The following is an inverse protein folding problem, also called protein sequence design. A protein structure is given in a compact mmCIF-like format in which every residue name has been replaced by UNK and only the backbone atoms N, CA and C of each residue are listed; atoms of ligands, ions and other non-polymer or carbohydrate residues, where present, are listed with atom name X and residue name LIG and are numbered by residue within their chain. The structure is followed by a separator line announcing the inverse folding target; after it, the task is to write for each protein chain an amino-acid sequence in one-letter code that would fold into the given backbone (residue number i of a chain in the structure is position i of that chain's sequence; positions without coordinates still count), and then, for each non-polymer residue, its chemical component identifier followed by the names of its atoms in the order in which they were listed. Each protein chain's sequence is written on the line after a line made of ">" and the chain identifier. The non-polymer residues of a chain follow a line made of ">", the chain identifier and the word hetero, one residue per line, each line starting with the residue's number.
data_IF_312359816095
#
_entry.id   IF_312359816095
#
_cell.length_a   1.000
_cell.length_b   1.000
_cell.length_c   1.000
_cell.angle_alpha   90.00
_cell.angle_beta   90.00
_cell.angle_gamma   90.00
#
_symmetry.space_group_name_H-M   'P 1'
#
loop_
_entity.id
_entity.type
_entity.pdbx_description
1 polymer ?
#
# COMPACT_ATOMS: atom_id res chain seq x y z
N UNK A 1 72.74 18.91 23.16
CA UNK A 1 71.25 19.83 23.18
C UNK A 1 70.73 19.71 21.59
N UNK A 2 69.45 19.84 20.75
CA UNK A 2 69.02 19.51 20.39
C UNK A 2 68.77 20.49 19.08
N UNK A 3 69.89 21.42 18.92
CA UNK A 3 70.59 22.45 17.98
C UNK A 3 71.88 22.06 17.38
N UNK A 4 72.26 20.71 17.24
CA UNK A 4 73.67 20.49 17.20
C UNK A 4 73.66 20.30 15.14
N UNK A 5 74.23 20.88 14.85
CA UNK A 5 74.30 20.49 13.33
C UNK A 5 75.87 19.22 13.05
N UNK A 6 76.21 18.66 13.76
CA UNK A 6 77.45 17.78 14.13
C UNK A 6 77.17 15.69 13.38
N UNK A 7 77.49 15.49 12.58
CA UNK A 7 76.52 14.16 12.19
C UNK A 7 77.49 13.08 12.27
N UNK A 8 79.13 13.89 13.39
CA UNK A 8 79.59 12.56 13.90
C UNK A 8 79.73 12.16 15.60
N UNK A 9 78.63 13.23 16.07
CA UNK A 9 78.69 12.98 17.25
C UNK A 9 77.25 12.55 17.85
N UNK A 10 76.75 11.39 18.71
CA UNK A 10 75.78 10.52 19.32
C UNK A 10 74.93 11.80 19.99
N UNK A 11 73.32 11.86 19.49
CA UNK A 11 72.60 12.29 20.72
C UNK A 11 72.43 11.71 21.39
N UNK A 12 72.11 12.53 22.80
CA UNK A 12 71.88 12.14 23.98
C UNK A 12 70.32 11.72 24.30
N UNK A 13 70.05 10.50 24.84
CA UNK A 13 68.95 10.15 24.50
C UNK A 13 67.61 11.26 25.43
N UNK A 14 67.87 12.46 26.22
CA UNK A 14 67.39 13.40 26.54
C UNK A 14 67.09 14.62 25.31
N UNK A 15 67.65 14.40 23.87
CA UNK A 15 67.92 15.27 23.05
C UNK A 15 66.82 14.81 22.06
N UNK A 16 67.01 13.47 22.38
CA UNK A 16 66.04 12.72 20.85
C UNK A 16 64.70 12.87 21.81
N UNK A 17 64.65 12.51 23.24
CA UNK A 17 62.84 12.59 23.79
C UNK A 17 62.48 14.00 23.44
N UNK A 18 63.12 15.11 23.84
CA UNK A 18 63.04 16.48 23.54
C UNK A 18 62.03 17.04 22.59
N UNK A 19 63.16 16.33 20.86
CA UNK A 19 62.62 16.51 19.60
C UNK A 19 61.04 15.45 19.46
N UNK A 20 61.27 14.52 19.58
CA UNK A 20 60.08 13.71 19.48
C UNK A 20 58.76 14.68 19.93
N UNK A 21 58.93 14.71 21.91
CA UNK A 21 57.58 15.52 21.95
C UNK A 21 57.08 16.69 21.43
N UNK A 22 58.56 17.40 21.03
CA UNK A 22 58.04 18.65 20.36
C UNK A 22 57.22 18.24 18.93
N UNK A 23 57.67 17.25 18.35
CA UNK A 23 56.79 17.32 16.92
C UNK A 23 55.54 16.57 17.36
N UNK A 24 55.43 15.87 18.19
CA UNK A 24 54.00 15.48 18.83
C UNK A 24 53.17 16.33 19.16
N UNK A 25 53.78 17.14 19.68
CA UNK A 25 52.91 19.07 20.42
C UNK A 25 52.89 19.82 19.02
N UNK A 26 53.43 19.42 17.81
CA UNK A 26 53.15 20.40 16.70
C UNK A 26 52.13 19.75 15.34
N UNK A 27 52.13 17.96 15.06
CA UNK A 27 51.65 17.46 14.55
C UNK A 27 50.16 18.20 14.74
N UNK A 28 49.10 18.71 14.18
CA UNK A 28 47.88 18.77 14.37
C UNK A 28 47.04 17.76 14.29
N UNK A 29 46.23 17.98 15.99
CA UNK A 29 45.29 17.06 16.21
C UNK A 29 44.11 16.75 15.32
N UNK A 30 43.97 17.66 14.22
CA UNK A 30 42.95 17.26 12.60
C UNK A 30 43.40 17.69 12.01
N UNK A 31 43.47 16.66 10.83
CA UNK A 31 43.27 17.15 9.42
C UNK A 31 42.13 16.92 8.04
N UNK A 32 42.35 17.19 7.08
CA UNK A 32 41.25 17.08 5.93
C UNK A 32 41.68 16.67 5.08
N UNK A 33 40.93 15.79 4.24
CA UNK A 33 41.14 15.49 2.85
C UNK A 33 40.30 15.50 1.88
N UNK A 34 40.84 16.36 0.39
CA UNK A 34 40.09 16.29 -0.30
C UNK A 34 39.52 14.82 -1.04
N UNK A 35 38.04 15.21 -1.71
CA UNK A 35 37.54 13.80 -1.89
C UNK A 35 38.65 12.52 -2.51
N UNK A 36 38.95 13.25 -3.68
CA UNK A 36 39.45 12.58 -4.42
C UNK A 36 40.88 11.62 -4.19
N UNK A 37 41.43 12.55 -2.76
CA UNK A 37 42.49 11.07 -1.96
C UNK A 37 42.01 9.68 -1.13
N UNK A 38 40.51 10.17 -1.25
CA UNK A 38 40.05 9.25 -0.28
C UNK A 38 39.46 7.69 -1.49
N UNK A 39 40.79 6.69 -1.26
CA UNK A 39 40.17 5.68 -1.53
C UNK A 39 39.54 4.46 -1.17
N UNK A 40 38.97 3.91 -1.56
CA UNK A 40 38.12 3.04 -1.13
C UNK A 40 36.95 2.57 -0.34
N UNK A 41 36.24 3.60 -0.64
CA UNK A 41 34.81 3.83 -0.28
C UNK A 41 34.08 2.93 -1.58
N UNK A 42 33.31 1.54 -0.81
CA UNK A 42 32.93 0.87 -1.64
C UNK A 42 31.60 1.39 -2.17
N UNK A 43 31.12 0.75 -2.88
CA UNK A 43 29.18 1.06 -3.21
C UNK A 43 28.70 0.81 -2.59
N UNK A 44 27.44 1.53 -2.34
CA UNK A 44 26.36 1.08 -1.36
C UNK A 44 25.35 -0.60 -1.70
N UNK A 45 25.28 -0.83 -0.42
CA UNK A 45 24.20 -2.09 -0.71
C UNK A 45 23.05 -2.26 -0.08
N UNK A 46 22.31 -3.17 0.26
CA UNK A 46 20.99 -2.72 1.33
C UNK A 46 21.98 -3.47 3.01
N UNK A 47 23.06 -3.78 2.70
CA UNK A 47 23.74 -4.14 4.14
C UNK A 47 24.94 -3.34 4.09
N UNK A 48 25.61 -2.53 3.74
CA UNK A 48 26.77 -2.20 3.35
C UNK A 48 26.74 -0.23 2.89
N UNK A 49 26.74 0.45 3.85
CA UNK A 49 26.92 2.08 3.33
C UNK A 49 28.00 2.41 2.15
N UNK A 50 28.40 3.60 1.43
CA UNK A 50 28.94 3.27 0.49
C UNK A 50 28.63 4.39 -0.95
N UNK A 51 29.06 4.49 -1.75
CA UNK A 51 28.51 5.55 -2.92
C UNK A 51 27.39 4.76 -3.55
N UNK A 52 26.56 5.86 -4.40
CA UNK A 52 26.19 5.37 -5.51
C UNK A 52 25.81 6.78 -6.15
N UNK A 53 25.48 5.82 -7.37
CA UNK A 53 25.51 7.11 -8.57
C UNK A 53 23.65 6.98 -9.22
N UNK A 54 23.17 8.22 -9.33
CA UNK A 54 22.04 8.82 -9.72
C UNK A 54 21.29 8.51 -10.88
N UNK A 55 19.97 7.91 -10.98
CA UNK A 55 19.39 8.17 -12.34
C UNK A 55 18.05 8.44 -12.53
N UNK A 56 17.75 8.93 -13.93
CA UNK A 56 16.62 9.44 -13.15
C UNK A 56 15.65 8.66 -14.63
N UNK A 57 16.21 7.45 -15.14
CA UNK A 57 15.22 6.68 -15.69
C UNK A 57 14.08 5.84 -14.97
N UNK A 58 13.07 5.81 -15.78
CA UNK A 58 11.85 4.99 -14.94
C UNK A 58 11.79 3.96 -15.32
N UNK A 59 12.44 2.87 -16.20
CA UNK A 59 12.54 1.71 -16.32
C UNK A 59 13.77 0.95 -16.57
N UNK A 60 14.84 1.75 -15.44
CA UNK A 60 15.77 1.13 -14.52
C UNK A 60 15.76 -0.52 -14.19
N UNK A 61 16.36 -1.01 -14.93
CA UNK A 61 16.43 -2.63 -13.45
C UNK A 61 17.40 -2.62 -12.86
N UNK A 62 18.29 -1.27 -12.67
CA UNK A 62 19.66 -1.41 -12.25
C UNK A 62 19.31 -1.11 -10.30
N UNK A 63 19.93 -2.16 -9.51
CA UNK A 63 20.35 -2.42 -8.24
C UNK A 63 21.26 -1.29 -7.79
N UNK A 64 21.69 -1.00 -8.28
CA UNK A 64 23.13 -0.09 -7.78
C UNK A 64 23.62 1.45 -8.31
N UNK A 65 22.05 1.89 -8.95
CA UNK A 65 21.73 2.78 -8.63
C UNK A 65 20.31 3.60 -8.35
N UNK A 66 20.65 5.00 -7.64
CA UNK A 66 19.52 5.09 -6.86
C UNK A 66 18.28 6.31 -7.70
N UNK A 67 17.40 6.32 -7.46
CA UNK A 67 16.28 6.89 -8.44
C UNK A 67 16.40 8.29 -7.52
N UNK A 68 16.67 8.92 -8.87
CA UNK A 68 16.42 10.72 -8.87
C UNK A 68 14.83 11.17 -8.02
N UNK A 69 14.21 11.93 -7.55
CA UNK A 69 13.00 12.75 -7.29
C UNK A 69 12.43 12.73 -8.97
N UNK A 70 13.06 12.93 -9.84
CA UNK A 70 12.27 12.71 -10.88
C UNK A 70 12.23 11.75 -11.78
N UNK A 71 13.03 11.05 -11.64
CA UNK A 71 11.88 9.41 -11.80
C UNK A 71 10.70 9.00 -11.22
N UNK A 72 10.95 8.93 -9.85
CA UNK A 72 10.17 8.76 -8.63
C UNK A 72 8.81 9.62 -9.01
N UNK A 73 8.69 10.56 -9.64
CA UNK A 73 7.97 11.45 -9.99
C UNK A 73 7.01 11.26 -11.46
N UNK A 74 8.20 10.90 -12.42
CA UNK A 74 7.69 10.44 -13.76
C UNK A 74 6.89 9.42 -13.49
N UNK A 75 7.33 8.38 -13.04
CA UNK A 75 6.27 7.26 -12.86
C UNK A 75 5.20 6.74 -11.63
N UNK A 76 5.19 7.85 -10.92
CA UNK A 76 4.03 7.99 -10.50
C UNK A 76 2.94 8.69 -10.96
N UNK A 77 3.56 9.59 -11.95
CA UNK A 77 2.45 10.90 -12.90
C UNK A 77 2.15 9.98 -14.11
N UNK A 78 2.46 8.78 -14.35
CA UNK A 78 2.24 7.44 -14.97
C UNK A 78 1.39 6.87 -14.80
N UNK A 79 1.55 6.61 -13.12
CA UNK A 79 0.92 5.13 -12.53
C UNK A 79 -0.85 6.35 -12.42
N UNK A 80 -0.64 7.20 -11.98
CA UNK A 80 -2.16 7.99 -11.58
C UNK A 80 -2.76 8.38 -12.96
N UNK A 81 -2.12 8.51 -14.22
CA UNK A 81 -2.53 8.78 -15.56
C UNK A 81 -3.24 7.17 -16.51
N UNK A 82 -2.59 6.59 -15.39
CA UNK A 82 -3.42 4.79 -15.80
C UNK A 82 -4.15 4.05 -14.84
N UNK A 83 -4.21 4.75 -13.51
CA UNK A 83 -5.43 4.30 -12.74
C UNK A 83 -7.01 4.57 -13.43
N UNK A 84 -7.51 3.87 -13.91
CA UNK A 84 -9.20 4.02 -14.45
C UNK A 84 -9.79 5.03 -13.11
N UNK A 85 -10.41 6.16 -13.19
CA UNK A 85 -11.43 6.67 -11.58
C UNK A 85 -12.29 5.93 -11.77
N UNK A 86 -12.57 5.11 -12.66
CA UNK A 86 -14.05 4.50 -12.67
C UNK A 86 -13.73 3.47 -13.56
N UNK A 87 -14.18 2.29 -12.80
CA UNK A 87 -14.28 1.07 -13.51
C UNK A 87 -15.22 0.36 -13.07
N UNK A 88 -15.79 -1.39 -14.59
CA UNK A 88 -16.96 -1.75 -13.97
C UNK A 88 -16.68 -3.23 -14.08
N UNK A 89 -17.90 -3.65 -12.74
CA UNK A 89 -17.51 -5.60 -12.49
C UNK A 89 -18.61 -6.06 -13.85
N UNK A 90 -18.95 -7.03 -14.34
CA UNK A 90 -20.06 -7.81 -14.67
C UNK A 90 -20.34 -8.67 -13.62
N UNK A 91 -21.57 -8.26 -13.55
CA UNK A 91 -22.29 -9.05 -12.07
C UNK A 91 -22.06 -10.66 -11.74
N UNK A 92 -21.60 -11.46 -12.48
CA UNK A 92 -21.00 -12.27 -12.66
C UNK A 92 -19.97 -12.60 -11.33
N UNK A 93 -18.73 -11.44 -11.93
CA UNK A 93 -17.57 -11.43 -11.35
C UNK A 93 -18.23 -10.94 -9.33
N UNK A 94 -18.85 -10.72 -8.93
CA UNK A 94 -19.30 -9.72 -8.03
C UNK A 94 -20.02 -11.24 -6.87
N UNK A 95 -19.11 -11.36 -5.93
CA UNK A 95 -19.21 -12.71 -5.07
C UNK A 95 -19.37 -12.20 -3.37
N UNK A 96 -20.39 -12.79 -2.67
CA UNK A 96 -20.61 -13.09 -1.14
C UNK A 96 -21.50 -11.28 -1.10
N UNK A 97 -22.89 -11.22 -2.41
CA UNK A 97 -24.04 -10.58 -2.01
C UNK A 97 -25.02 -11.54 -1.05
N UNK A 98 -25.18 -11.26 0.02
CA UNK A 98 -26.15 -11.95 0.74
C UNK A 98 -27.34 -12.12 0.23
N UNK A 99 -28.06 -12.94 0.43
CA UNK A 99 -29.57 -12.92 0.22
C UNK A 99 -30.44 -12.17 1.15
N UNK A 100 -31.45 -11.01 0.28
CA UNK A 100 -31.75 -10.18 0.95
C UNK A 100 -32.85 -10.66 2.49
N UNK A 101 -33.13 -9.77 3.18
CA UNK A 101 -34.41 -9.84 4.12
C UNK A 101 -35.15 -8.79 4.48
N UNK A 102 -35.92 -8.75 5.84
CA UNK A 102 -36.22 -7.62 5.64
C UNK A 102 -35.67 -6.37 6.53
N UNK A 103 -34.07 -6.62 6.90
CA UNK A 103 -33.29 -6.19 7.67
C UNK A 103 -32.13 -5.67 7.32
N UNK A 104 -31.88 -6.53 5.56
CA UNK A 104 -30.88 -6.78 5.26
C UNK A 104 -31.07 -6.95 3.75
N UNK A 105 -30.16 -5.78 3.06
CA UNK A 105 -30.04 -5.82 1.61
C UNK A 105 -29.46 -6.80 1.25
N UNK A 106 -29.66 -7.46 -0.22
CA UNK A 106 -29.13 -8.50 -1.13
C UNK A 106 -30.01 -9.05 -2.04
N UNK A 107 -29.49 -10.61 -3.08
CA UNK A 107 -30.16 -10.41 -3.86
C UNK A 107 -31.10 -11.64 -3.59
N UNK A 108 -32.78 -11.44 -4.68
CA UNK A 108 -33.79 -12.54 -4.42
C UNK A 108 -34.22 -13.13 -5.87
N UNK A 109 -34.53 -14.67 -5.41
CA UNK A 109 -35.24 -15.29 -6.58
C UNK A 109 -36.59 -14.90 -7.10
N UNK A 110 -36.70 -14.52 -7.91
CA UNK A 110 -38.23 -14.57 -7.76
C UNK A 110 -39.01 -16.03 -8.40
N UNK A 111 -40.45 -15.91 -7.80
CA UNK A 111 -41.42 -17.14 -7.94
C UNK A 111 -42.09 -16.56 -8.32
N UNK A 112 -43.15 -17.43 -8.83
CA UNK A 112 -44.43 -17.36 -9.51
C UNK A 112 -45.79 -18.22 -9.21
N UNK A 113 -45.40 -18.83 -8.11
CA UNK A 113 -46.02 -19.95 -7.19
C UNK A 113 -47.29 -19.24 -6.46
N UNK A 114 -48.33 -19.86 -6.38
CA UNK A 114 -49.44 -18.49 -5.72
C UNK A 114 -49.51 -19.38 -4.23
N UNK A 115 -49.23 -20.40 -3.64
CA UNK A 115 -49.26 -21.40 -2.77
C UNK A 115 -47.96 -21.49 -2.13
N UNK A 116 -46.61 -20.70 -2.20
CA UNK A 116 -45.26 -20.68 -1.60
C UNK A 116 -44.96 -19.82 -0.52
N UNK A 117 -44.45 -20.57 0.35
CA UNK A 117 -44.25 -20.35 1.76
C UNK A 117 -43.16 -19.70 2.11
N UNK A 118 -42.14 -19.87 0.95
CA UNK A 118 -40.93 -18.80 0.70
C UNK A 118 -40.91 -17.77 1.44
N UNK A 119 -39.96 -17.40 2.35
CA UNK A 119 -39.77 -15.76 3.10
C UNK A 119 -38.20 -15.03 2.28
N UNK A 120 -37.91 -16.35 1.28
CA UNK A 120 -36.67 -15.80 0.63
C UNK A 120 -36.75 -15.44 -1.04
N UNK A 121 -37.56 -15.87 -1.29
CA UNK A 121 -38.72 -15.17 -2.61
C UNK A 121 -39.53 -14.17 -2.62
N UNK A 122 -38.69 -13.42 -3.84
CA UNK A 122 -39.94 -12.08 -3.99
C UNK A 122 -41.37 -12.94 -5.32
N UNK A 123 -42.64 -12.51 -4.52
CA UNK A 123 -43.49 -12.76 -5.91
C UNK A 123 -43.59 -11.70 -6.87
N UNK A 124 -43.62 -12.74 -8.40
CA UNK A 124 -43.98 -12.06 -9.33
C UNK A 124 -45.29 -11.17 -9.22
N UNK A 125 -45.12 -10.19 -10.11
CA UNK A 125 -47.16 -9.37 -10.58
C UNK A 125 -47.96 -10.66 -10.88
N UNK A 126 -47.08 -11.77 -11.57
CA UNK A 126 -48.10 -12.72 -11.91
C UNK A 126 -48.70 -13.49 -10.78
N UNK A 127 -47.91 -13.94 -9.74
CA UNK A 127 -48.54 -14.67 -8.76
C UNK A 127 -49.11 -13.68 -7.97
N UNK A 128 -49.38 -12.42 -7.88
CA UNK A 128 -49.69 -11.44 -7.21
C UNK A 128 -51.15 -11.17 -7.38
N UNK A 129 -51.26 -11.28 -9.09
CA UNK A 129 -52.50 -10.92 -9.88
C UNK A 129 -53.48 -12.63 -9.43
N UNK A 130 -52.53 -13.49 -9.86
CA UNK A 130 -53.15 -14.89 -9.85
C UNK A 130 -54.11 -15.13 -8.50
N UNK A 131 -53.44 -14.89 -7.08
CA UNK A 131 -54.06 -15.37 -5.86
C UNK A 131 -54.62 -13.87 -5.32
N UNK A 132 -55.05 -12.69 -6.32
CA UNK A 132 -56.08 -11.62 -6.16
C UNK A 132 -56.98 -12.26 -6.86
N UNK A 133 -56.81 -12.37 -8.09
CA UNK A 133 -57.76 -12.97 -8.84
C UNK A 133 -59.13 -14.47 -8.04
N UNK A 134 -58.23 -15.17 -8.19
CA UNK A 134 -59.06 -15.99 -6.61
C UNK A 134 -59.73 -16.13 -6.02
N UNK A 135 -59.15 -14.59 -4.79
CA UNK A 135 -59.77 -14.37 -3.68
C UNK A 135 -60.91 -13.53 -4.34
N UNK A 136 -60.77 -12.48 -5.51
CA UNK A 136 -62.08 -11.83 -6.00
C UNK A 136 -62.45 -13.29 -6.37
N UNK A 137 -62.95 -14.06 -7.03
CA UNK A 137 -63.39 -15.02 -7.62
C UNK A 137 -64.17 -16.10 -6.37
N UNK A 138 -63.40 -16.01 -5.12
CA UNK A 138 -64.51 -16.51 -4.10
C UNK A 138 -64.85 -15.57 -2.79
N UNK A 139 -64.79 -14.38 -3.08
CA UNK A 139 -65.57 -13.39 -2.23
C UNK A 139 -66.63 -13.04 -2.63
N UNK A 140 -67.71 -13.97 -1.57
CA UNK A 140 -68.79 -13.68 -1.84
C UNK A 140 -69.57 -12.19 -1.60
N UNK A 141 -70.46 -12.00 -2.89
CA UNK A 141 -70.78 -10.87 -3.22
C UNK A 141 -71.98 -10.15 -2.34
N UNK A 142 -72.52 -11.23 -1.56
CA UNK A 142 -72.81 -10.64 -0.58
C UNK A 142 -73.19 -12.25 0.63
N UNK A 143 -72.97 -11.78 1.95
CA UNK A 143 -72.86 -12.80 2.73
C UNK A 143 -74.35 -12.24 3.86
N UNK A 144 -75.34 -12.67 3.83
CA UNK A 144 -76.66 -11.93 4.50
C UNK A 144 -76.17 -13.23 5.91
N UNK A 145 -76.22 -12.80 7.00
CA UNK A 145 -76.42 -13.39 8.39
C UNK A 145 -77.69 -12.80 8.78
N UNK A 146 -78.94 -14.32 8.57
CA UNK A 146 -80.27 -14.54 9.17
C UNK A 146 -79.87 -13.65 10.76
N UNK A 147 -80.33 -13.04 10.98
CA UNK A 147 -80.49 -12.30 12.50
C UNK A 147 -80.84 -13.24 13.68
N UNK A 148 -81.02 -14.57 13.28
CA UNK A 148 -81.17 -15.40 14.45
C UNK A 148 -79.77 -16.42 14.55
N UNK A 149 -78.93 -16.08 14.03
CA UNK A 149 -77.65 -16.54 13.68
C UNK A 149 -76.48 -15.72 14.28
N UNK A 150 -76.91 -14.45 14.74
CA UNK A 150 -76.39 -13.73 14.99
C UNK A 150 -76.29 -13.61 16.84
N UNK A 151 -75.60 -14.40 17.45
CA UNK A 151 -75.84 -14.39 19.02
C UNK A 151 -74.22 -14.33 19.28
#
# INVERSE_FOLDING_TARGET
>A
ATNSNSETLAATPRAVKAAYDLAASKASASHTHPWNQITGVPSASLTAKGTVQLSSATNSNSETLAATPRAVKAAYDLAASKASASHTHPWNQITGVPSASLTAKGTVQLSSATNSNSETLAATPRAVKAAYDLAASKASASHTHPWNQIT
#
